data_IF_141942254000
#
_entry.id   IF_141942254000
#
_cell.length_a   1.000
_cell.length_b   1.000
_cell.length_c   1.000
_cell.angle_alpha   90.00
_cell.angle_beta   90.00
_cell.angle_gamma   90.00
#
_symmetry.space_group_name_H-M   'P 1'
#
loop_
_entity.id
_entity.type
_entity.pdbx_description
1 polymer ?
#
# COMPACT_ATOMS: atom_id res chain seq x y z
N UNK A 1 -39.02 -3.59 -5.62
CA UNK A 1 -38.66 -4.17 -4.56
C UNK A 1 -37.61 -2.49 -3.86
N UNK A 2 -38.20 -2.38 -2.06
CA UNK A 2 -37.56 -1.25 -1.88
C UNK A 2 -35.59 -1.85 -1.49
N UNK A 3 -34.81 -0.57 -1.93
CA UNK A 3 -33.86 -1.05 -0.99
C UNK A 3 -33.65 0.46 -0.64
N UNK A 4 -32.58 0.23 0.52
CA UNK A 4 -32.27 1.76 1.23
C UNK A 4 -30.84 1.59 1.10
N UNK A 5 -31.08 3.34 0.12
CA UNK A 5 -29.10 3.50 0.26
C UNK A 5 -28.73 4.64 1.23
N UNK A 6 -27.39 3.93 2.12
CA UNK A 6 -26.81 5.25 2.95
C UNK A 6 -26.04 6.28 2.36
N UNK A 7 -26.26 7.34 3.31
CA UNK A 7 -24.68 8.06 2.46
C UNK A 7 -24.01 7.39 3.03
N UNK A 8 -22.80 7.60 2.11
CA UNK A 8 -21.25 7.10 2.09
C UNK A 8 -20.30 7.86 2.76
N UNK A 9 -19.54 6.73 3.93
CA UNK A 9 -18.26 8.23 4.39
C UNK A 9 -16.91 7.94 3.47
N UNK A 10 -16.51 9.61 3.42
CA UNK A 10 -15.10 9.23 2.78
C UNK A 10 -14.11 8.26 3.36
N UNK A 11 -13.64 7.62 2.62
CA UNK A 11 -12.74 6.43 2.04
C UNK A 11 -13.34 4.95 2.62
N UNK A 12 -14.71 5.01 2.39
CA UNK A 12 -15.73 4.37 2.79
C UNK A 12 -15.69 3.50 1.85
N UNK A 13 -15.76 1.83 1.88
CA UNK A 13 -15.13 0.83 0.92
C UNK A 13 -16.40 0.38 0.24
N UNK A 14 -16.74 -0.02 -1.37
CA UNK A 14 -17.57 -0.56 -2.42
C UNK A 14 -18.08 -2.06 -1.10
N UNK A 15 -17.29 -2.58 -0.43
CA UNK A 15 -17.75 -3.88 0.01
C UNK A 15 -18.09 -3.53 1.58
N UNK A 16 -18.44 -2.42 2.33
CA UNK A 16 -19.01 -1.64 3.48
C UNK A 16 -20.41 -1.65 2.35
N UNK A 17 -20.12 -0.74 1.94
CA UNK A 17 -21.30 -0.38 1.12
C UNK A 17 -22.08 -1.37 0.84
N UNK A 18 -21.91 -2.42 0.00
CA UNK A 18 -22.51 -3.77 -0.31
C UNK A 18 -23.24 -4.61 0.79
N UNK A 19 -22.44 -4.74 1.91
CA UNK A 19 -22.81 -5.45 3.47
C UNK A 19 -24.38 -4.59 3.72
N UNK A 20 -23.98 -2.95 3.97
CA UNK A 20 -25.04 -2.18 4.13
C UNK A 20 -26.40 -2.34 3.62
N UNK A 21 -26.51 -2.56 2.31
CA UNK A 21 -27.28 -2.54 1.31
C UNK A 21 -27.93 -3.64 1.30
N UNK A 22 -27.10 -4.65 1.25
CA UNK A 22 -27.37 -6.03 1.69
C UNK A 22 -28.27 -6.55 2.90
N UNK A 23 -27.98 -5.75 4.01
CA UNK A 23 -29.08 -5.59 5.37
C UNK A 23 -30.46 -5.18 5.35
N UNK A 24 -30.73 -4.19 4.23
CA UNK A 24 -31.52 -3.46 3.69
C UNK A 24 -32.42 -3.74 2.99
N UNK A 25 -32.13 -4.78 2.26
CA UNK A 25 -33.21 -5.29 1.04
C UNK A 25 -33.04 -6.82 0.92
N UNK A 26 -34.15 -7.54 -0.03
CA UNK A 26 -34.46 -8.79 -0.27
C UNK A 26 -34.20 -8.94 -1.91
N UNK A 27 -33.11 -8.17 -2.29
CA UNK A 27 -33.04 -8.25 -3.36
C UNK A 27 -31.62 -9.78 -3.55
N UNK A 28 -32.23 -10.59 -4.05
CA UNK A 28 -31.36 -11.85 -4.06
C UNK A 28 -30.35 -11.76 -4.76
N UNK A 29 -29.78 -10.89 -5.64
CA UNK A 29 -28.55 -10.09 -6.64
C UNK A 29 -27.83 -9.58 -5.16
N UNK A 30 -28.41 -8.78 -4.55
CA UNK A 30 -27.62 -8.08 -3.86
C UNK A 30 -27.18 -9.16 -2.63
N UNK A 31 -27.91 -9.52 -2.20
CA UNK A 31 -27.63 -10.83 -1.32
C UNK A 31 -26.58 -11.66 -1.33
N UNK A 32 -26.36 -12.45 -2.59
CA UNK A 32 -25.93 -13.16 -3.10
C UNK A 32 -24.12 -12.51 -3.33
N UNK A 33 -24.36 -11.52 -3.82
CA UNK A 33 -23.00 -11.05 -3.58
C UNK A 33 -22.70 -10.95 -2.00
N UNK A 34 -22.98 -10.29 -1.40
CA UNK A 34 -22.64 -10.27 0.10
C UNK A 34 -22.27 -11.20 0.98
N UNK A 35 -23.37 -12.33 0.39
CA UNK A 35 -22.19 -13.47 0.96
C UNK A 35 -21.44 -14.34 0.34
N UNK A 36 -20.53 -14.02 -0.92
CA UNK A 36 -19.60 -14.24 -1.65
C UNK A 36 -18.53 -13.19 -1.25
N UNK A 37 -18.53 -12.26 -0.26
CA UNK A 37 -17.99 -11.14 0.04
C UNK A 37 -17.12 -11.69 1.73
N UNK A 38 -17.82 -12.86 1.98
CA UNK A 38 -17.00 -13.28 3.61
C UNK A 38 -16.49 -14.67 3.05
N UNK A 39 -16.27 -14.97 2.04
CA UNK A 39 -15.55 -16.06 1.86
C UNK A 39 -14.30 -15.62 1.05
N UNK A 40 -13.25 -16.92 1.67
CA UNK A 40 -12.13 -17.20 2.37
C UNK A 40 -11.31 -16.85 0.65
N UNK A 41 -10.45 -15.63 0.28
CA UNK A 41 -9.96 -15.68 -1.18
C UNK A 41 -9.52 -14.04 -1.16
N UNK A 42 -8.75 -13.70 -2.37
CA UNK A 42 -8.37 -12.80 -2.49
C UNK A 42 -9.13 -11.33 -2.76
N UNK A 43 -9.74 -10.67 -2.31
CA UNK A 43 -10.29 -9.90 -2.74
C UNK A 43 -10.04 -8.44 -3.94
N UNK A 44 -10.70 -8.18 -4.68
CA UNK A 44 -10.10 -7.00 -5.44
C UNK A 44 -9.79 -5.79 -4.56
N UNK A 45 -8.47 -5.66 -5.07
CA UNK A 45 -8.26 -4.52 -4.16
C UNK A 45 -8.33 -4.39 -2.77
N UNK A 46 -8.39 -5.77 -2.13
CA UNK A 46 -9.04 -5.86 -0.71
C UNK A 46 -10.40 -4.69 -0.12
N UNK A 47 -10.91 -4.00 -1.08
CA UNK A 47 -11.73 -3.31 -0.93
C UNK A 47 -13.21 -3.68 -1.60
N UNK A 48 -12.84 -4.51 -2.89
CA UNK A 48 -14.33 -4.48 -3.83
C UNK A 48 -14.88 -5.70 -3.52
N UNK A 49 -16.16 -5.96 -3.61
CA UNK A 49 -16.88 -6.62 -3.32
C UNK A 49 -17.12 -7.64 -4.79
N UNK A 50 -16.88 -7.15 -5.80
CA UNK A 50 -16.75 -7.74 -7.48
C UNK A 50 -16.54 -6.28 -8.17
N UNK A 51 -16.78 -6.93 -9.28
CA UNK A 51 -16.52 -5.54 -10.29
C UNK A 51 -17.05 -4.50 -10.03
N UNK A 52 -16.49 -3.03 -10.37
CA UNK A 52 -17.05 -2.12 -9.67
C UNK A 52 -18.67 -1.26 -11.09
N UNK A 53 -18.13 -1.93 -12.12
CA UNK A 53 -19.77 -1.89 -13.03
C UNK A 53 -20.76 -2.65 -12.76
N UNK A 54 -20.56 -4.13 -11.94
CA UNK A 54 -21.54 -4.83 -10.87
C UNK A 54 -21.96 -4.31 -9.92
N UNK A 55 -21.10 -3.31 -9.38
CA UNK A 55 -21.21 -2.72 -7.89
C UNK A 55 -22.26 -1.69 -8.05
N UNK A 56 -21.84 -0.48 -8.95
CA UNK A 56 -22.61 0.32 -9.46
C UNK A 56 -23.64 0.10 -10.06
N UNK A 57 -23.94 -0.76 -11.00
CA UNK A 57 -25.38 -1.40 -11.11
C UNK A 57 -26.46 -1.70 -10.49
N UNK A 58 -25.54 -2.70 -9.15
CA UNK A 58 -26.95 -3.04 -7.69
C UNK A 58 -26.92 -1.63 -6.82
N UNK A 59 -26.20 -0.50 -7.00
CA UNK A 59 -26.17 0.29 -6.06
C UNK A 59 -27.33 1.42 -6.73
N UNK A 60 -27.74 1.23 -8.05
CA UNK A 60 -27.92 2.30 -9.29
C UNK A 60 -27.06 3.46 -9.39
N UNK A 61 -26.03 3.14 -9.72
CA UNK A 61 -24.88 4.49 -9.37
C UNK A 61 -25.02 5.20 -8.50
N UNK A 62 -25.35 5.11 -7.08
CA UNK A 62 -25.84 5.93 -6.16
C UNK A 62 -24.14 6.72 -5.38
N UNK A 63 -23.71 5.74 -5.61
CA UNK A 63 -22.08 6.19 -5.45
C UNK A 63 -21.24 6.47 -6.08
N UNK A 64 -21.83 6.71 -7.13
CA UNK A 64 -21.08 7.11 -8.58
C UNK A 64 -20.60 6.31 -9.86
N UNK A 65 -19.53 6.67 -10.45
CA UNK A 65 -19.57 5.68 -11.50
C UNK A 65 -18.41 4.88 -10.98
N UNK A 66 -17.71 3.60 -12.51
CA UNK A 66 -16.94 2.83 -11.89
C UNK A 66 -15.59 3.50 -11.65
N UNK A 67 -15.21 4.59 -12.24
CA UNK A 67 -13.65 4.85 -12.20
C UNK A 67 -14.16 6.04 -10.79
N UNK A 68 -15.02 6.65 -10.74
CA UNK A 68 -14.76 7.16 -9.71
C UNK A 68 -15.17 6.35 -8.39
N UNK A 69 -15.74 5.14 -8.02
CA UNK A 69 -15.96 4.60 -6.89
C UNK A 69 -14.32 3.79 -6.86
N UNK A 70 -12.99 3.74 -7.47
CA UNK A 70 -12.58 3.06 -8.23
C UNK A 70 -11.46 4.16 -7.30
N UNK A 71 -11.03 5.53 -7.84
CA UNK A 71 -10.46 6.47 -7.32
C UNK A 71 -10.74 6.87 -5.47
N UNK A 72 -11.96 7.02 -5.05
CA UNK A 72 -12.30 7.84 -4.32
C UNK A 72 -12.87 6.60 -3.02
N UNK A 73 -12.59 5.01 -3.26
CA UNK A 73 -13.14 3.86 -2.38
C UNK A 73 -12.75 2.76 -2.47
N UNK A 74 -11.48 2.78 -2.94
CA UNK A 74 -10.59 1.47 -2.94
C UNK A 74 -9.21 1.56 -3.06
N UNK A 75 -7.97 0.78 -3.02
CA UNK A 75 -6.92 0.81 -2.63
C UNK A 75 -5.97 1.04 -4.11
N UNK A 76 -7.04 1.67 -5.21
CA UNK A 76 -6.12 1.77 -6.64
C UNK A 76 -5.19 3.02 -6.54
N UNK A 77 -5.67 4.06 -5.62
CA UNK A 77 -4.72 5.57 -5.77
C UNK A 77 -3.17 4.51 -5.19
N UNK A 78 -3.49 4.03 -4.26
CA UNK A 78 -2.15 3.39 -3.67
C UNK A 78 -1.05 2.94 -4.54
N UNK A 79 -1.66 1.64 -5.18
CA UNK A 79 -0.88 1.64 -6.49
C UNK A 79 -0.69 1.98 -7.81
N UNK A 80 -1.61 3.06 -7.72
CA UNK A 80 -1.68 4.34 -9.01
C UNK A 80 -0.31 4.76 -9.28
N UNK A 81 0.13 4.94 -8.14
CA UNK A 81 1.64 5.91 -7.37
C UNK A 81 2.97 5.13 -7.94
N UNK A 82 2.54 3.75 -7.82
CA UNK A 82 3.93 2.50 -7.86
C UNK A 82 3.81 2.65 -9.76
N UNK A 83 2.66 2.16 -9.85
CA UNK A 83 2.37 1.60 -11.40
C UNK A 83 2.79 3.05 -12.80
N UNK A 84 3.11 2.16 -13.68
CA UNK A 84 3.22 2.76 -15.26
C UNK A 84 1.70 3.31 -15.60
N UNK A 85 1.38 4.39 -16.81
CA UNK A 85 0.20 4.59 -17.03
C UNK A 85 -0.78 3.43 -17.85
N UNK A 86 0.65 2.15 -18.56
CA UNK A 86 0.18 1.18 -19.27
C UNK A 86 -0.57 0.27 -17.93
N UNK A 87 -0.07 -0.34 -16.91
CA UNK A 87 -0.28 -0.62 -15.79
C UNK A 87 -1.41 -0.65 -15.32
N UNK A 88 -1.59 1.07 -14.83
CA UNK A 88 -2.72 1.53 -14.49
C UNK A 88 -4.21 1.27 -15.32
N UNK A 89 -3.78 1.39 -16.46
CA UNK A 89 -5.18 1.66 -17.54
C UNK A 89 -5.49 0.41 -17.10
N UNK A 90 -4.78 -0.87 -17.80
CA UNK A 90 -4.69 -2.30 -17.56
C UNK A 90 -5.81 -2.83 -15.70
N UNK A 91 -4.59 -2.12 -15.10
CA UNK A 91 -5.66 -2.66 -13.65
C UNK A 91 -7.02 -1.95 -13.63
N UNK A 92 -7.41 -0.91 -13.78
CA UNK A 92 -8.21 -0.16 -13.92
C UNK A 92 -9.13 -0.95 -14.70
N UNK A 93 -9.20 -1.04 -16.06
CA UNK A 93 -9.99 -2.00 -17.08
C UNK A 93 -10.47 -3.49 -16.72
N UNK A 94 -9.84 -3.74 -15.59
CA UNK A 94 -9.53 -4.72 -14.84
C UNK A 94 -10.64 -5.32 -13.69
N UNK A 95 -10.44 -4.23 -12.86
CA UNK A 95 -11.49 -4.24 -11.66
C UNK A 95 -12.56 -3.35 -11.69
N UNK A 96 -12.32 -2.92 -13.29
CA UNK A 96 -14.10 -1.99 -13.58
C UNK A 96 -14.86 -3.31 -13.69
N UNK A 97 -14.62 -4.31 -14.94
CA UNK A 97 -14.84 -4.68 -15.84
C UNK A 97 -14.32 -5.79 -16.18
N UNK A 98 -13.80 -6.03 -15.53
CA UNK A 98 -13.12 -8.04 -15.98
C UNK A 98 -12.88 -8.09 -17.15
N UNK A 99 -12.20 -7.65 -18.03
CA UNK A 99 -11.49 -7.87 -19.32
C UNK A 99 -10.58 -9.13 -19.09
N UNK A 100 -10.44 -9.83 -19.59
CA UNK A 100 -10.08 -11.37 -19.52
C UNK A 100 -8.16 -11.31 -19.53
N UNK A 101 -7.86 -11.39 -18.45
CA UNK A 101 -6.33 -11.27 -18.24
C UNK A 101 -5.95 -11.85 -16.57
N UNK A 102 -5.09 -12.35 -16.57
CA UNK A 102 -4.31 -12.48 -15.31
C UNK A 102 -4.64 -10.88 -14.05
N UNK A 103 -4.72 -11.18 -12.99
CA UNK A 103 -4.65 -10.17 -11.64
C UNK A 103 -3.36 -8.91 -12.42
N UNK A 104 -3.51 -7.74 -13.04
CA UNK A 104 -2.70 -6.88 -13.55
C UNK A 104 -2.25 -5.73 -12.19
N UNK A 105 -1.56 -6.44 -10.95
CA UNK A 105 -1.24 -5.38 -10.33
C UNK A 105 -0.03 -5.97 -9.45
N UNK A 106 0.82 -5.69 -8.85
CA UNK A 106 2.15 -5.65 -8.26
C UNK A 106 1.63 -6.22 -6.97
N UNK A 107 1.77 -8.00 -6.59
CA UNK A 107 1.47 -8.73 -5.43
C UNK A 107 2.74 -8.96 -4.55
N UNK A 108 2.18 -8.81 -3.30
CA UNK A 108 3.14 -9.20 -2.19
C UNK A 108 3.73 -10.52 -2.48
N UNK A 109 4.94 -10.97 -1.96
CA UNK A 109 4.84 -12.68 -1.80
C UNK A 109 4.05 -13.61 -1.17
N UNK A 110 3.62 -14.87 -1.30
CA UNK A 110 2.49 -15.42 -0.89
C UNK A 110 2.38 -15.67 0.88
N UNK A 111 3.75 -15.73 1.38
CA UNK A 111 3.29 -15.61 3.18
C UNK A 111 3.27 -14.03 3.43
N UNK A 112 2.99 -13.13 3.04
CA UNK A 112 2.79 -11.73 3.15
C UNK A 112 1.68 -10.90 2.57
N UNK A 113 1.04 -12.45 1.70
CA UNK A 113 -0.51 -12.00 1.45
C UNK A 113 -1.51 -11.59 2.67
N UNK A 114 -2.22 -10.70 2.03
CA UNK A 114 -3.32 -10.64 3.28
C UNK A 114 -4.51 -11.00 2.96
N UNK A 115 -5.36 -11.48 3.37
CA UNK A 115 -6.41 -11.84 3.38
C UNK A 115 -7.49 -11.44 3.14
N UNK A 116 -8.69 -11.04 4.49
CA UNK A 116 -9.58 -10.16 4.36
C UNK A 116 -9.16 -9.42 5.52
N UNK A 117 -9.50 -8.05 5.21
CA UNK A 117 -9.21 -6.74 6.32
C UNK A 117 -10.50 -6.53 6.34
N UNK A 118 -11.47 -6.43 6.26
CA UNK A 118 -12.93 -6.18 6.47
C UNK A 118 -13.06 -5.66 7.82
N UNK A 119 -12.73 -6.94 8.27
CA UNK A 119 -12.97 -7.13 10.04
C UNK A 119 -11.80 -6.97 11.42
N UNK A 120 -11.29 -5.62 10.24
CA UNK A 120 -10.00 -5.07 11.39
C UNK A 120 -10.30 -3.60 11.44
N UNK A 121 -10.75 -2.93 12.44
CA UNK A 121 -10.82 -1.60 12.49
C UNK A 121 -10.36 -0.78 13.53
N UNK A 122 -10.17 0.56 13.73
CA UNK A 122 -9.87 1.27 14.00
C UNK A 122 -11.37 1.91 15.34
N UNK A 123 -11.04 2.00 17.27
CA UNK A 123 -12.10 1.99 17.44
C UNK A 123 -12.55 3.72 17.11
N UNK A 124 -12.30 4.62 16.89
CA UNK A 124 -12.22 5.88 17.03
C UNK A 124 -12.99 6.20 15.85
N UNK A 125 -12.34 6.00 15.01
CA UNK A 125 -12.70 5.94 13.52
C UNK A 125 -14.09 4.94 13.12
N UNK A 126 -14.74 3.66 13.69
CA UNK A 126 -15.89 3.27 14.02
C UNK A 126 -16.94 4.37 14.93
N UNK A 127 -16.35 4.70 16.17
CA UNK A 127 -17.11 5.33 17.18
C UNK A 127 -17.66 6.55 16.04
N UNK A 128 -16.43 7.47 15.18
CA UNK A 128 -16.78 8.81 14.69
C UNK A 128 -18.33 8.01 13.18
N UNK A 129 -17.85 7.26 12.53
CA UNK A 129 -18.75 6.80 11.46
C UNK A 129 -20.10 6.27 11.70
N UNK A 130 -20.10 5.57 13.26
CA UNK A 130 -21.57 5.45 14.23
C UNK A 130 -22.10 6.40 14.39
N UNK A 131 -21.22 7.49 14.86
CA UNK A 131 -22.30 8.58 15.43
C UNK A 131 -22.63 9.54 14.19
N UNK A 132 -22.04 9.35 12.88
CA UNK A 132 -22.53 10.33 11.81
C UNK A 132 -22.79 9.37 10.69
N UNK A 133 -23.20 8.51 10.31
CA UNK A 133 -23.97 7.54 9.92
C UNK A 133 -24.80 6.47 10.31
N UNK A 134 -25.34 6.22 11.36
CA UNK A 134 -25.63 5.36 12.21
C UNK A 134 -25.13 3.95 12.10
N UNK A 135 -24.15 3.37 11.76
CA UNK A 135 -23.25 2.04 11.17
C UNK A 135 -21.71 2.53 11.50
N UNK A 136 -21.20 1.10 11.73
CA UNK A 136 -19.83 1.01 11.30
C UNK A 136 -19.66 1.17 10.02
N UNK A 137 -18.33 1.74 9.80
CA UNK A 137 -17.88 1.22 8.03
C UNK A 137 -16.66 1.05 8.07
N UNK A 138 -16.21 0.12 7.08
CA UNK A 138 -15.22 -0.38 6.65
C UNK A 138 -13.85 0.74 5.68
N UNK A 139 -13.07 1.69 6.27
CA UNK A 139 -12.74 2.21 5.29
C UNK A 139 -11.48 1.96 4.35
N UNK A 140 -10.74 2.35 3.36
CA UNK A 140 -10.37 2.03 2.71
C UNK A 140 -8.71 1.65 3.50
N UNK A 141 -8.44 2.68 3.77
CA UNK A 141 -6.63 2.78 4.47
C UNK A 141 -7.18 1.96 5.61
N UNK A 142 -7.96 1.15 6.49
CA UNK A 142 -8.00 0.08 7.07
C UNK A 142 -7.75 -1.05 6.85
N UNK A 143 -7.84 -1.22 5.10
CA UNK A 143 -7.34 -2.31 4.06
C UNK A 143 -6.72 -2.38 3.82
N UNK A 144 -5.36 -1.54 4.23
CA UNK A 144 -4.25 -1.73 3.47
C UNK A 144 -3.34 -2.81 3.98
N UNK A 145 -2.72 -3.97 3.13
CA UNK A 145 -1.86 -5.11 3.61
C UNK A 145 -0.76 -4.50 4.41
N UNK A 146 -0.96 -5.27 5.75
CA UNK A 146 0.55 -5.25 6.67
C UNK A 146 0.15 -4.55 7.89
N UNK A 147 -0.61 -3.53 7.44
CA UNK A 147 -1.14 -2.45 8.28
C UNK A 147 -1.46 -2.76 9.77
N UNK A 148 -0.90 -2.25 10.97
CA UNK A 148 -1.64 -2.44 12.37
C UNK A 148 -2.15 -1.64 12.87
N UNK A 149 -2.06 -0.47 12.43
CA UNK A 149 -2.21 0.91 13.45
C UNK A 149 -3.09 1.93 12.52
N UNK A 150 -3.68 3.06 12.92
CA UNK A 150 -5.03 3.57 12.00
C UNK A 150 -3.73 4.49 11.58
N UNK A 151 -3.88 5.10 10.63
CA UNK A 151 -3.14 6.34 10.30
C UNK A 151 -3.27 7.75 10.63
N UNK A 152 -4.45 7.92 11.09
CA UNK A 152 -5.27 8.90 11.54
C UNK A 152 -4.95 9.09 13.29
N UNK A 153 -5.27 8.03 13.66
CA UNK A 153 -5.76 7.87 15.20
C UNK A 153 -4.34 7.47 15.87
N UNK A 154 -3.98 6.97 15.45
CA UNK A 154 -2.18 6.57 15.79
C UNK A 154 -2.91 4.55 16.97
N UNK A 155 -4.22 4.50 16.81
CA UNK A 155 -4.89 3.34 17.61
C UNK A 155 -4.71 2.15 16.79
N UNK A 156 -4.27 0.64 17.78
CA UNK A 156 -4.09 -0.64 17.58
C UNK A 156 -5.48 -1.12 16.71
N UNK A 157 -5.51 -1.71 15.37
CA UNK A 157 -6.63 -2.05 15.11
C UNK A 157 -7.41 -3.21 15.92
N UNK A 158 -8.51 -3.26 16.25
CA UNK A 158 -8.92 -4.38 16.81
C UNK A 158 -9.73 -5.62 15.56
N UNK A 159 -10.12 -6.41 15.94
CA UNK A 159 -10.86 -7.59 15.52
C UNK A 159 -11.96 -7.26 15.60
N UNK A 160 -13.17 -6.86 14.67
CA UNK A 160 -14.33 -6.69 14.52
C UNK A 160 -15.30 -7.51 14.29
N UNK A 161 -14.49 -8.37 13.05
CA UNK A 161 -15.25 -9.27 12.42
C UNK A 161 -14.46 -10.78 12.35
N UNK A 162 -14.74 -12.28 12.33
CA UNK A 162 -13.43 -12.79 12.56
C UNK A 162 -13.27 -13.48 11.04
N UNK A 163 -13.43 -13.02 10.07
CA UNK A 163 -13.37 -13.06 8.35
C UNK A 163 -12.09 -12.35 8.80
N UNK A 164 -11.32 -11.54 9.63
CA UNK A 164 -9.89 -10.85 9.57
C UNK A 164 -9.13 -11.33 10.57
N UNK A 165 -9.83 -13.15 11.28
CA UNK A 165 -8.53 -13.29 12.64
C UNK A 165 -7.26 -13.68 11.74
N UNK A 166 -6.91 -13.94 10.84
CA UNK A 166 -5.93 -14.30 10.33
C UNK A 166 -4.60 -13.12 10.67
N UNK A 167 -5.17 -11.82 9.88
CA UNK A 167 -4.48 -10.49 9.65
C UNK A 167 -4.50 -10.11 11.26
N UNK A 168 -5.39 -10.43 12.20
CA UNK A 168 -5.24 -10.07 13.55
C UNK A 168 -4.33 -10.90 14.05
N UNK A 169 -3.89 -11.94 14.09
CA UNK A 169 -2.88 -12.95 14.55
C UNK A 169 -1.51 -12.70 14.45
N UNK A 170 -1.50 -11.99 13.11
CA UNK A 170 0.14 -11.38 12.43
C UNK A 170 0.16 -10.59 13.15
N UNK A 171 -0.35 -9.67 14.16
CA UNK A 171 0.48 -8.64 15.24
C UNK A 171 0.74 -8.91 15.92
N UNK A 172 1.95 -8.59 16.69
CA UNK A 172 2.88 -8.80 17.58
C UNK A 172 2.49 -8.21 18.70
N UNK A 173 3.00 -8.75 20.30
CA UNK A 173 3.06 -7.81 21.36
C UNK A 173 3.38 -6.70 21.27
N UNK A 174 2.35 -5.49 22.27
CA UNK A 174 3.21 -4.11 22.00
C UNK A 174 4.56 -3.70 22.48
N UNK A 175 5.28 -3.09 21.17
CA UNK A 175 6.92 -3.01 21.94
C UNK A 175 7.00 -1.48 21.31
N UNK A 176 7.14 -0.44 22.19
CA UNK A 176 6.94 0.61 21.93
C UNK A 176 8.33 1.45 20.12
N UNK A 177 9.17 0.36 20.29
CA UNK A 177 9.36 1.02 19.15
C UNK A 177 9.00 0.30 17.81
N UNK A 178 8.35 -0.65 17.43
CA UNK A 178 7.89 -1.48 16.75
C UNK A 178 6.54 -0.50 16.18
N UNK A 179 6.10 0.16 17.38
CA UNK A 179 4.61 0.82 17.56
C UNK A 179 5.08 2.12 16.09
N UNK A 180 6.27 2.48 16.98
CA UNK A 180 6.54 3.90 15.66
C UNK A 180 6.75 3.55 14.53
N UNK A 181 7.45 2.29 14.11
CA UNK A 181 7.53 2.14 12.83
C UNK A 181 6.32 1.51 12.13
N UNK A 182 5.18 0.96 12.74
CA UNK A 182 3.69 0.86 12.32
C UNK A 182 2.92 2.17 12.14
N UNK A 183 3.30 3.01 12.71
CA UNK A 183 2.52 4.28 12.55
C UNK A 183 3.00 4.79 11.47
N UNK A 184 4.28 5.43 10.88
CA UNK A 184 4.93 5.98 10.14
C UNK A 184 4.48 4.80 9.27
N UNK A 185 4.91 3.82 9.15
CA UNK A 185 4.18 3.07 7.81
C UNK A 185 2.64 3.66 7.71
N UNK A 186 1.72 3.24 8.43
CA UNK A 186 -0.01 3.74 8.12
C UNK A 186 -0.05 4.92 7.69
N UNK A 187 0.97 6.05 8.55
CA UNK A 187 0.82 7.69 7.83
C UNK A 187 1.53 7.87 6.07
N UNK A 188 2.52 6.60 5.71
CA UNK A 188 2.93 6.97 4.52
C UNK A 188 1.96 6.49 3.41
N UNK A 189 1.15 5.55 4.04
CA UNK A 189 0.79 4.61 3.21
C UNK A 189 -0.81 5.16 3.01
N UNK A 190 -1.25 5.86 3.98
CA UNK A 190 -2.41 7.12 4.19
C UNK A 190 -2.04 8.05 3.02
N UNK A 191 -0.67 8.89 2.78
CA UNK A 191 -0.38 10.02 1.90
C UNK A 191 -0.08 9.04 0.48
N UNK A 192 0.28 7.90 0.13
CA UNK A 192 0.46 7.24 -0.90
C UNK A 192 -1.42 7.06 -1.57
N UNK A 193 -2.12 6.70 -0.41
CA UNK A 193 -3.38 6.62 -0.84
C UNK A 193 -4.78 7.48 -1.56
N UNK A 194 -3.61 8.96 -1.26
CA UNK A 194 -4.23 10.29 -1.65
C UNK A 194 -3.32 10.39 -3.32
N UNK A 195 -2.74 9.66 -3.69
CA UNK A 195 -2.09 9.86 -5.71
C UNK A 195 -3.23 10.16 -6.59
N UNK A 196 -2.88 10.79 -7.00
CA UNK A 196 -3.69 11.54 -8.16
C UNK A 196 -3.04 10.94 -9.56
N UNK A 197 -1.61 10.44 -9.46
CA UNK A 197 -1.24 10.66 -10.62
C UNK A 197 0.15 9.23 -10.81
N UNK A 198 0.31 8.57 -12.03
CA UNK A 198 0.87 7.29 -12.51
C UNK A 198 2.65 7.50 -12.32
N UNK A 199 3.09 6.81 -11.00
CA UNK A 199 4.47 6.73 -10.93
C UNK A 199 4.73 7.70 -10.22
N UNK A 200 4.31 8.90 -9.42
CA UNK A 200 4.29 9.58 -8.34
C UNK A 200 5.39 9.22 -7.23
N UNK A 201 4.56 8.44 -6.69
CA UNK A 201 5.32 7.63 -5.44
C UNK A 201 7.09 6.98 -5.52
N UNK A 202 6.85 5.99 -6.82
CA UNK A 202 8.13 5.33 -7.46
C UNK A 202 9.51 6.84 -7.88
N UNK A 203 8.90 7.87 -8.68
CA UNK A 203 9.56 9.11 -9.29
C UNK A 203 10.30 9.82 -8.08
N UNK A 204 9.62 9.80 -7.12
CA UNK A 204 9.49 10.87 -5.82
C UNK A 204 11.54 9.49 -4.62
N UNK A 205 10.72 8.36 -5.20
CA UNK A 205 11.53 7.22 -4.43
C UNK A 205 12.91 6.98 -5.35
N UNK A 206 12.68 7.50 -6.29
CA UNK A 206 14.09 7.50 -7.14
C UNK A 206 15.39 9.02 -7.22
N UNK A 207 14.48 9.84 -6.95
CA UNK A 207 14.86 11.21 -6.35
C UNK A 207 15.92 10.90 -5.20
N UNK A 208 15.47 10.35 -4.33
CA UNK A 208 15.56 10.43 -2.68
C UNK A 208 16.98 8.71 -2.47
N UNK A 209 16.71 8.06 -3.66
CA UNK A 209 17.83 7.22 -3.77
C UNK A 209 19.52 7.84 -4.39
N UNK A 210 18.47 8.62 -5.50
CA UNK A 210 19.94 9.69 -5.97
C UNK A 210 20.33 10.38 -5.09
N UNK A 211 19.94 11.27 -4.40
CA UNK A 211 19.90 12.58 -3.30
C UNK A 211 21.40 11.92 -2.20
N UNK A 212 20.49 10.47 -1.90
CA UNK A 212 20.84 10.07 -0.69
C UNK A 212 22.61 8.98 -1.67
N UNK A 213 22.58 9.11 -2.20
CA UNK A 213 23.86 9.06 -3.44
C UNK A 213 24.16 7.08 -3.47
N UNK A 214 22.51 6.26 -3.16
CA UNK A 214 22.75 5.05 -3.87
C UNK A 214 22.41 4.82 -5.02
N UNK A 215 21.85 5.52 -5.52
CA UNK A 215 21.80 5.54 -7.12
C UNK A 215 22.49 6.39 -7.79
N UNK A 216 23.51 6.35 -8.83
CA UNK A 216 24.05 6.63 -9.93
C UNK A 216 23.66 7.36 -10.58
N UNK A 217 23.93 8.45 -11.73
CA UNK A 217 22.87 8.79 -12.53
C UNK A 217 22.68 8.27 -13.89
N UNK A 218 23.66 6.72 -14.39
CA UNK A 218 24.05 5.68 -14.80
C UNK A 218 22.81 4.30 -14.64
N UNK A 219 22.00 4.59 -13.62
CA UNK A 219 21.16 3.98 -12.73
C UNK A 219 21.91 3.01 -12.12
N UNK A 220 22.72 2.51 -11.63
CA UNK A 220 23.91 1.83 -10.75
C UNK A 220 23.23 1.67 -9.25
N UNK A 221 23.03 0.56 -8.65
CA UNK A 221 22.74 0.65 -7.11
C UNK A 221 23.64 0.41 -6.51
N UNK A 222 24.01 0.70 -5.05
CA UNK A 222 24.86 0.60 -4.24
C UNK A 222 23.95 -0.69 -3.19
N UNK A 223 23.45 -1.65 -4.09
CA UNK A 223 22.55 -2.53 -2.71
C UNK A 223 22.85 -2.99 -1.82
N UNK A 224 24.06 -3.41 -2.02
CA UNK A 224 24.74 -3.87 -0.05
C UNK A 224 24.70 -2.68 1.18
N UNK A 225 25.25 -1.61 0.54
CA UNK A 225 25.00 -0.59 1.85
C UNK A 225 23.45 -0.43 1.77
N UNK A 226 22.75 0.11 0.81
CA UNK A 226 21.37 0.55 1.22
C UNK A 226 20.64 -0.77 2.40
N UNK A 227 20.90 -1.99 2.04
CA UNK A 227 20.51 -2.95 2.29
C UNK A 227 20.68 -3.14 3.99
N UNK A 228 21.99 -2.80 4.02
CA UNK A 228 22.39 -2.82 5.54
C UNK A 228 22.34 -1.30 6.25
N UNK A 229 22.04 -0.40 5.47
CA UNK A 229 21.22 0.94 6.33
C UNK A 229 19.66 1.02 6.11
N UNK A 230 19.28 0.34 5.41
CA UNK A 230 17.78 -0.24 5.48
C UNK A 230 17.34 -0.93 6.96
N UNK A 231 18.01 -1.76 7.41
CA UNK A 231 18.13 -2.99 8.00
C UNK A 231 18.28 -2.15 9.53
N UNK A 232 19.28 -1.33 9.42
CA UNK A 232 19.55 -0.45 10.38
C UNK A 232 18.65 -0.23 11.18
N UNK A 233 17.63 1.05 10.28
CA UNK A 233 16.49 1.67 10.52
C UNK A 233 15.61 1.12 11.19
N UNK A 234 15.22 -0.35 10.55
CA UNK A 234 13.94 -0.92 11.02
C UNK A 234 14.54 -2.25 11.84
N UNK A 235 15.56 -1.84 12.87
CA UNK A 235 16.13 -3.06 13.87
C UNK A 235 15.29 -3.33 14.33
N UNK A 236 14.12 -2.74 14.86
CA UNK A 236 13.00 -2.87 15.79
C UNK A 236 12.44 -3.85 15.35
N UNK A 237 12.11 -3.60 13.81
CA UNK A 237 10.75 -4.51 13.51
C UNK A 237 9.58 -3.47 13.47
N UNK A 238 9.03 -4.23 13.27
CA UNK A 238 7.29 -3.79 12.91
C UNK A 238 5.97 -4.58 14.00
N UNK A 239 4.96 -3.95 14.16
CA UNK A 239 3.91 -5.03 14.99
C UNK A 239 3.31 -6.21 13.79
N UNK A 240 3.44 -5.92 12.74
CA UNK A 240 2.99 -7.29 12.14
C UNK A 240 4.24 -7.82 11.42
N UNK A 241 4.18 -9.42 12.31
CA UNK A 241 5.29 -10.14 12.11
C UNK A 241 5.86 -11.08 10.77
N UNK A 242 4.88 -10.48 9.89
CA UNK A 242 5.49 -11.00 8.45
C UNK A 242 6.51 -10.24 7.44
N UNK A 243 5.80 -8.76 8.42
CA UNK A 243 7.17 -8.05 7.43
C UNK A 243 8.24 -7.71 8.36
N UNK A 244 8.72 -8.21 9.41
CA UNK A 244 9.84 -9.05 9.98
C UNK A 244 10.12 -10.01 9.53
N UNK A 245 9.69 -11.22 8.97
CA UNK A 245 10.15 -11.87 8.14
C UNK A 245 10.95 -11.94 7.12
N UNK A 246 10.05 -10.39 6.42
CA UNK A 246 10.34 -10.56 5.18
C UNK A 246 11.33 -9.59 4.91
N UNK A 247 11.84 -8.80 5.80
CA UNK A 247 13.17 -8.07 5.76
C UNK A 247 14.43 -9.22 6.27
N UNK A 248 14.56 -10.21 7.26
CA UNK A 248 15.30 -10.69 7.10
C UNK A 248 15.62 -11.63 5.90
N UNK A 249 15.04 -11.81 5.21
CA UNK A 249 15.25 -12.42 4.13
C UNK A 249 16.38 -12.02 2.64
N UNK A 250 16.10 -10.14 2.97
CA UNK A 250 16.77 -9.10 2.29
C UNK A 250 16.20 -9.39 0.71
N UNK A 251 14.97 -9.87 0.36
CA UNK A 251 14.63 -10.31 -0.48
C UNK A 251 13.37 -9.38 -1.15
N UNK A 252 13.17 -8.37 -0.14
CA UNK A 252 12.54 -6.84 -0.59
C UNK A 252 13.35 -5.87 -0.48
N UNK A 253 14.47 -5.74 -0.93
CA UNK A 253 15.73 -4.63 -1.21
C UNK A 253 15.95 -5.26 -2.55
N UNK A 254 15.93 -6.08 -2.59
CA UNK A 254 16.63 -6.61 -3.83
C UNK A 254 15.31 -6.59 -5.01
N UNK A 255 13.82 -7.21 -4.40
CA UNK A 255 12.96 -6.69 -5.72
C UNK A 255 12.48 -5.12 -6.53
N UNK A 256 12.38 -4.12 -4.95
CA UNK A 256 12.11 -2.99 -5.29
C UNK A 256 13.04 -2.24 -6.11
N UNK A 257 14.47 -2.39 -5.64
CA UNK A 257 15.65 -2.16 -6.75
C UNK A 257 15.24 -2.69 -8.45
N UNK A 258 15.26 -3.65 -8.21
CA UNK A 258 14.57 -4.15 -9.87
C UNK A 258 13.44 -3.28 -10.39
N UNK A 259 12.93 -3.34 -9.73
CA UNK A 259 11.30 -2.60 -10.25
C UNK A 259 11.73 -0.72 -10.58
N UNK A 260 12.60 -0.12 -9.75
CA UNK A 260 12.86 1.10 -9.91
C UNK A 260 13.85 1.31 -11.04
N UNK A 261 14.72 0.03 -11.07
CA UNK A 261 15.78 -0.04 -12.65
C UNK A 261 14.81 -0.05 -14.02
N UNK A 262 13.96 -0.83 -13.74
CA UNK A 262 13.14 -1.48 -14.79
C UNK A 262 11.51 -1.66 -15.07
N UNK A 263 11.23 -0.19 -15.75
CA UNK A 263 10.00 0.04 -16.16
C UNK A 263 8.71 -0.74 -16.38
N UNK A 264 9.41 -1.77 -16.70
CA UNK A 264 8.23 -3.13 -17.16
C UNK A 264 7.53 -3.49 -16.05
N UNK A 265 8.28 -4.13 -14.91
CA UNK A 265 8.01 -4.02 -13.64
C UNK A 265 7.41 -3.07 -12.37
N UNK A 266 6.43 -3.87 -11.38
CA UNK A 266 5.90 -2.59 -10.29
C UNK A 266 6.18 -3.37 -9.07
N UNK A 267 7.03 -2.36 -8.19
CA UNK A 267 6.65 -2.90 -7.17
C UNK A 267 5.04 -2.61 -5.73
N UNK A 268 5.58 -3.30 -5.25
CA UNK A 268 4.47 -3.29 -4.67
C UNK A 268 4.53 -2.11 -3.67
N UNK A 269 3.16 -1.45 -3.00
CA UNK A 269 2.89 0.16 -2.53
C UNK A 269 3.72 0.00 -1.28
N UNK A 270 3.80 -0.93 -0.43
CA UNK A 270 4.67 -1.37 0.79
C UNK A 270 5.79 -1.04 1.00
N UNK A 271 6.41 -1.33 -0.50
CA UNK A 271 8.11 -1.70 -1.15
C UNK A 271 8.41 -0.79 -0.74
N UNK A 272 7.50 0.51 -1.77
CA UNK A 272 8.36 1.83 -2.37
C UNK A 272 7.69 2.84 -0.60
N UNK A 273 6.80 2.47 0.09
CA UNK A 273 6.68 2.87 1.21
C UNK A 273 8.17 2.97 2.21
N UNK A 274 8.00 1.33 2.05
CA UNK A 274 9.31 1.17 3.61
C UNK A 274 10.26 1.61 3.13
N UNK A 275 10.74 1.47 1.96
CA UNK A 275 12.00 2.18 1.27
C UNK A 275 12.42 3.90 1.47
N UNK A 276 11.04 4.53 1.23
CA UNK A 276 11.06 5.84 1.63
C UNK A 276 10.83 6.05 3.06
N UNK A 277 10.60 5.25 3.68
CA UNK A 277 10.43 5.58 4.97
C UNK A 277 12.15 5.44 5.34
N UNK A 278 12.79 4.53 5.36
CA UNK A 278 14.07 4.07 5.09
C UNK A 278 15.09 5.46 4.86
N UNK A 279 15.21 5.32 3.52
CA UNK A 279 15.80 7.08 2.89
C UNK A 279 15.38 8.65 3.25
N UNK A 280 14.28 8.63 4.46
CA UNK A 280 13.93 9.41 4.95
C UNK A 280 14.77 10.05 6.38
N UNK A 281 15.32 8.28 6.89
CA UNK A 281 16.11 8.50 7.86
C UNK A 281 17.60 8.63 8.17
N UNK A 282 18.07 7.68 6.84
CA UNK A 282 19.36 7.76 6.40
C UNK A 282 20.00 8.78 6.60
N UNK A 283 20.75 9.05 7.34
CA UNK A 283 21.91 10.67 7.48
C UNK A 283 22.31 10.53 5.92
N UNK A 284 22.56 12.04 5.44
CA UNK A 284 22.87 12.18 4.44
C UNK A 284 24.57 12.13 4.17
N UNK A 285 25.04 10.76 3.49
CA UNK A 285 26.47 10.31 3.22
C UNK A 285 26.90 11.47 2.16
N UNK A 286 27.33 12.64 3.01
CA UNK A 286 28.13 13.51 1.71
C UNK A 286 29.24 12.91 0.75
N UNK A 287 28.87 13.43 -0.75
CA UNK A 287 29.53 12.32 -1.11
C UNK A 287 31.27 13.02 -1.07
N UNK A 288 32.07 11.64 -0.66
CA UNK A 288 33.37 12.00 -0.53
C UNK A 288 33.88 12.83 -1.42
N UNK A 289 34.44 13.96 -1.99
CA UNK A 289 35.09 14.37 -2.81
C UNK A 289 36.71 13.59 -3.02
N UNK A 290 36.15 13.38 -4.81
CA UNK A 290 37.09 12.38 -5.30
C UNK A 290 38.33 13.09 -4.48
N UNK A 291 39.71 12.70 -3.56
CA UNK A 291 40.32 13.34 -3.76
C UNK A 291 41.00 13.26 -4.68
N UNK A 292 41.75 14.57 -5.57
CA UNK A 292 41.81 14.48 -6.46
C UNK A 292 43.30 14.08 -6.94
N UNK A 293 43.48 13.45 -8.07
CA UNK A 293 44.35 12.79 -8.90
C UNK A 293 45.16 13.76 -8.83
N UNK A 294 46.60 14.23 -7.72
CA UNK A 294 47.84 14.78 -7.87
C UNK A 294 48.23 14.21 -9.07
N UNK A 295 48.49 14.93 -10.03
CA UNK A 295 49.05 14.79 -11.42
C UNK A 295 50.71 15.21 -10.88
N UNK A 296 51.52 14.01 -10.62
CA UNK A 296 53.03 14.01 -10.61
C UNK A 296 53.84 14.21 -11.39
N UNK A 297 53.51 15.68 -11.52
CA UNK A 297 54.63 16.49 -12.73
C UNK A 297 55.79 16.08 -12.33
N UNK A 298 56.33 15.21 -13.13
CA UNK A 298 58.11 14.97 -12.51
C UNK A 298 58.71 15.81 -13.66
N UNK A 299 59.29 16.90 -12.92
CA UNK A 299 60.01 18.15 -13.35
C UNK A 299 61.35 17.45 -13.80
N UNK A 300 61.46 17.10 -15.08
CA UNK A 300 63.00 17.04 -16.06
C UNK A 300 63.83 18.45 -15.78
N UNK A 301 64.79 17.71 -15.29
CA UNK A 301 65.65 18.52 -15.06
C UNK A 301 66.80 19.16 -16.04
N UNK A 302 66.46 20.51 -16.47
CA UNK A 302 68.00 20.95 -17.34
C UNK A 302 69.14 21.03 -16.81
N UNK A 303 70.00 19.92 -16.87
CA UNK A 303 71.02 20.29 -16.88
C UNK A 303 72.36 19.98 -18.73
N UNK A 304 72.53 21.10 -18.70
CA UNK A 304 73.93 21.00 -19.71
C UNK A 304 74.09 20.65 -21.12
#
# INVERSE_FOLDING_TARGET
>A
MFRTLYAAMPYETPFSLMTALASTTRDLKVRTVDRQLVRDGPKLLQTCPCRLSRFCALTDSFYGGPRQVLTERTLYPLYLGCMSAAMASRMEAQVCDGVKSRACGPTLPVHLHSTNRYGVECPDCSEYTESSVGRRCSLSFQCIPLQTRCPIHGCRYKLADACSWYEFNMFAPPDTCRLRNSVRLSEMMLTFLSSTSSQCQLATTISMLRERGYMSENNRVKRSALARDFAAVFSSGFEDIRLNMWFSSNCMITHVLKCVTHSELCAHPIEIALLRLALSEIEYALPRRAKGHRSRLVRRQLSH
#
